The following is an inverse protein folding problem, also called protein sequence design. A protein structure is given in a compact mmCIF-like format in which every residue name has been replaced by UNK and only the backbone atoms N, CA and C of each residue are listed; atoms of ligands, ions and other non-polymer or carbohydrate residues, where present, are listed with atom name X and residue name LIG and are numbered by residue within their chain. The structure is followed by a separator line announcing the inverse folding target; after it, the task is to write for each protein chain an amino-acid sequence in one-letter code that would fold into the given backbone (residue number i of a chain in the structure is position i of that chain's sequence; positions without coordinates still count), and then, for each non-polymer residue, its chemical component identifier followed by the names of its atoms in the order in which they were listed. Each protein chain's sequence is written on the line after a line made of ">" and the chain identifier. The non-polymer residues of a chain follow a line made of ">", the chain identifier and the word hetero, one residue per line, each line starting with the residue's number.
data_IF_788974327984
#
_entry.id   IF_788974327984
#
_cell.length_a   1.000
_cell.length_b   1.000
_cell.length_c   1.000
_cell.angle_alpha   90.00
_cell.angle_beta   90.00
_cell.angle_gamma   90.00
#
_symmetry.space_group_name_H-M   'P 1'
#
loop_
_entity.id
_entity.type
_entity.pdbx_description
1 polymer ?
#
# COMPACT_ATOMS: atom_id res chain seq x y z
N UNK A 1 6.47 -39.09 -12.82
CA UNK A 1 5.84 -39.66 -11.49
C UNK A 1 6.71 -38.81 -10.34
N UNK A 2 7.81 -39.11 -10.00
CA UNK A 2 9.55 -38.58 -9.09
C UNK A 2 9.00 -36.62 -9.57
N UNK A 3 9.32 -36.77 -10.44
CA UNK A 3 9.64 -34.70 -11.27
C UNK A 3 7.97 -34.43 -11.01
N UNK A 4 7.04 -34.92 -10.87
CA UNK A 4 5.54 -34.32 -10.70
C UNK A 4 5.79 -33.86 -9.10
N UNK A 5 6.06 -35.23 -8.19
CA UNK A 5 6.16 -34.92 -6.97
C UNK A 5 6.99 -33.63 -6.58
N UNK A 6 8.15 -33.53 -7.21
CA UNK A 6 8.75 -32.60 -6.68
C UNK A 6 7.93 -31.01 -7.44
N UNK A 7 7.68 -30.87 -8.31
CA UNK A 7 6.91 -29.74 -9.09
C UNK A 7 6.14 -29.41 -8.11
N UNK A 8 5.38 -30.67 -7.44
CA UNK A 8 4.24 -29.80 -6.86
C UNK A 8 4.65 -29.42 -5.28
N UNK A 9 5.70 -30.06 -4.71
CA UNK A 9 6.22 -29.71 -3.11
C UNK A 9 7.03 -28.05 -3.50
N UNK A 10 7.74 -28.07 -5.04
CA UNK A 10 8.47 -26.76 -4.98
C UNK A 10 7.19 -25.49 -4.98
N UNK A 11 5.88 -26.07 -5.89
CA UNK A 11 5.28 -25.05 -5.70
C UNK A 11 4.52 -24.39 -4.57
N UNK A 12 4.31 -25.44 -3.47
CA UNK A 12 3.57 -25.03 -2.11
C UNK A 12 4.83 -24.67 -1.14
N UNK A 13 5.58 -24.81 -0.99
CA UNK A 13 7.37 -23.84 -0.28
C UNK A 13 7.13 -22.84 -1.15
N UNK A 14 7.00 -22.12 -2.57
CA UNK A 14 6.94 -20.75 -3.20
C UNK A 14 5.25 -20.57 -2.29
N UNK A 15 4.46 -21.01 -2.49
CA UNK A 15 3.17 -20.28 -1.96
C UNK A 15 3.09 -20.28 -0.46
N UNK A 16 4.06 -20.87 0.15
CA UNK A 16 3.90 -20.51 1.40
C UNK A 16 5.03 -19.74 2.07
N UNK A 17 5.93 -19.53 1.37
CA UNK A 17 7.01 -17.93 1.75
C UNK A 17 6.31 -16.73 1.11
N UNK A 18 5.86 -17.07 -0.05
CA UNK A 18 4.91 -15.92 -0.32
C UNK A 18 3.98 -15.25 0.24
N UNK A 19 3.26 -16.37 0.88
CA UNK A 19 2.05 -15.61 2.13
C UNK A 19 2.56 -15.48 3.34
N UNK A 20 3.43 -16.06 4.18
CA UNK A 20 4.27 -15.96 4.93
C UNK A 20 5.16 -13.94 4.76
N UNK A 21 5.25 -14.23 3.63
CA UNK A 21 6.09 -12.91 3.17
C UNK A 21 4.87 -11.58 2.70
N UNK A 22 3.77 -11.79 2.75
CA UNK A 22 2.78 -10.87 2.53
C UNK A 22 2.30 -10.89 4.13
N UNK A 23 1.98 -11.74 4.33
CA UNK A 23 1.75 -11.01 6.10
C UNK A 23 2.67 -10.53 6.64
N UNK A 24 4.09 -10.35 6.92
CA UNK A 24 5.03 -9.75 7.31
C UNK A 24 5.11 -8.44 6.97
N UNK A 25 4.62 -8.20 5.36
CA UNK A 25 4.98 -6.79 4.81
C UNK A 25 3.75 -5.87 5.18
N UNK A 26 2.68 -6.50 5.08
CA UNK A 26 1.41 -5.88 5.77
C UNK A 26 1.32 -5.47 7.32
N UNK A 27 1.65 -6.10 8.00
CA UNK A 27 2.29 -5.70 9.53
C UNK A 27 2.95 -4.86 9.99
N UNK A 28 4.20 -5.11 9.08
CA UNK A 28 4.91 -3.48 8.72
C UNK A 28 4.11 -2.78 8.09
N UNK A 29 3.39 -2.77 7.31
CA UNK A 29 3.17 -1.59 7.06
C UNK A 29 1.81 -0.56 7.26
N UNK A 30 1.10 -1.99 8.24
CA UNK A 30 0.22 -1.40 9.43
C UNK A 30 1.09 -0.32 10.29
N UNK A 31 2.00 -0.83 11.04
CA UNK A 31 2.77 -0.43 11.93
C UNK A 31 3.43 0.80 11.79
N UNK A 32 4.30 1.01 10.93
CA UNK A 32 4.60 1.96 9.62
C UNK A 32 4.14 3.12 9.74
N UNK A 33 2.77 3.07 9.20
CA UNK A 33 1.73 4.48 8.91
C UNK A 33 0.93 4.77 10.64
N UNK A 34 1.37 3.93 11.50
CA UNK A 34 0.77 4.26 12.66
C UNK A 34 2.11 4.94 13.47
N UNK A 35 3.52 4.16 13.18
CA UNK A 35 4.24 5.59 13.23
C UNK A 35 3.79 7.12 12.95
N UNK A 36 3.46 6.69 11.57
CA UNK A 36 3.84 7.90 11.46
C UNK A 36 2.76 8.85 11.07
N UNK A 37 1.79 8.67 11.73
CA UNK A 37 0.73 9.40 12.70
C UNK A 37 1.02 10.54 13.35
N UNK A 38 2.01 9.92 13.99
CA UNK A 38 2.54 11.20 15.00
C UNK A 38 2.84 12.76 14.58
N UNK A 39 3.07 12.97 13.22
CA UNK A 39 3.04 14.14 12.93
C UNK A 39 1.79 14.76 12.10
N UNK A 40 1.27 15.65 12.83
CA UNK A 40 -0.24 16.40 11.72
C UNK A 40 0.26 16.29 10.13
N UNK A 41 -0.89 16.19 9.45
CA UNK A 41 -0.49 16.19 7.85
C UNK A 41 0.69 14.93 7.39
N UNK A 42 1.56 14.38 8.01
CA UNK A 42 2.34 13.39 7.62
C UNK A 42 1.49 12.26 7.09
N UNK A 43 0.98 11.21 7.30
CA UNK A 43 0.73 10.26 7.26
C UNK A 43 -0.22 10.21 5.69
N UNK A 44 -1.26 11.56 6.17
CA UNK A 44 -2.39 11.97 4.99
C UNK A 44 -1.68 12.44 3.85
N UNK A 45 -0.39 13.44 4.14
CA UNK A 45 0.19 13.73 2.71
C UNK A 45 0.86 12.62 1.96
N UNK A 46 1.63 11.11 2.68
CA UNK A 46 2.32 10.40 2.27
C UNK A 46 1.17 9.40 1.35
N UNK A 47 -0.32 9.52 1.61
CA UNK A 47 -1.20 8.68 1.19
C UNK A 47 -1.86 9.39 0.40
N UNK A 48 -1.91 10.38 0.13
CA UNK A 48 -2.08 11.61 -0.91
C UNK A 48 -1.27 11.34 -2.53
N UNK A 49 -0.21 11.86 -2.03
CA UNK A 49 1.04 11.50 -2.89
C UNK A 49 0.72 10.62 -3.21
N UNK A 50 1.21 8.85 -3.03
CA UNK A 50 1.53 7.83 -2.95
C UNK A 50 0.07 7.44 -4.04
N UNK A 51 -1.04 7.56 -3.32
CA UNK A 51 -2.30 7.03 -3.95
C UNK A 51 -2.30 8.11 -5.43
N UNK A 52 -2.46 9.27 -5.60
CA UNK A 52 -2.32 10.03 -6.57
C UNK A 52 -1.09 9.54 -8.34
N UNK A 53 -0.45 8.99 -7.35
CA UNK A 53 1.49 9.02 -8.46
C UNK A 53 0.64 7.50 -8.80
N UNK A 54 0.84 6.39 -8.20
CA UNK A 54 0.06 5.57 -8.18
C UNK A 54 -0.89 4.94 -9.04
N UNK A 55 -1.97 5.83 -8.60
CA UNK A 55 -3.19 6.03 -9.81
C UNK A 55 -2.88 6.54 -11.16
N UNK A 56 -2.08 7.43 -11.37
CA UNK A 56 -1.77 7.82 -12.45
C UNK A 56 -1.03 6.95 -13.38
N UNK A 57 0.13 6.55 -12.86
CA UNK A 57 0.81 5.10 -13.28
C UNK A 57 -0.23 4.03 -13.86
N UNK A 58 -1.03 4.01 -13.03
CA UNK A 58 -1.80 2.48 -13.61
C UNK A 58 -2.63 3.08 -14.66
N UNK A 59 -3.71 4.45 -14.61
CA UNK A 59 -3.93 4.95 -15.64
C UNK A 59 -3.23 5.14 -17.09
N UNK A 60 -1.92 5.40 -16.84
CA UNK A 60 -1.09 5.06 -18.19
C UNK A 60 -0.90 4.20 -18.61
N UNK A 61 -1.04 3.02 -18.08
CA UNK A 61 -0.93 1.10 -18.62
C UNK A 61 -2.04 0.68 -19.03
N UNK A 62 -3.07 1.88 -18.78
CA UNK A 62 -4.09 1.26 -19.23
C UNK A 62 -4.87 0.18 -17.93
N UNK A 63 -4.67 0.33 -16.97
CA UNK A 63 -5.17 -0.48 -15.61
C UNK A 63 -6.09 0.51 -14.70
N UNK A 64 -7.16 0.90 -15.34
CA UNK A 64 -8.17 1.77 -14.96
C UNK A 64 -8.98 1.63 -13.91
N UNK A 65 -9.79 0.10 -13.50
CA UNK A 65 -10.18 -0.11 -12.19
C UNK A 65 -9.45 0.28 -11.07
N UNK A 66 -8.22 -0.15 -11.07
CA UNK A 66 -7.05 -0.55 -9.86
C UNK A 66 -6.71 1.37 -10.07
N UNK A 67 -6.60 1.74 -11.20
CA UNK A 67 -6.36 3.50 -10.86
C UNK A 67 -7.29 4.42 -10.02
N UNK A 68 -8.84 3.68 -10.69
CA UNK A 68 -10.11 4.60 -9.57
C UNK A 68 -9.74 4.21 -8.19
N UNK A 69 -9.19 2.79 -7.77
CA UNK A 69 -9.16 2.89 -6.51
C UNK A 69 -8.37 3.67 -5.65
N UNK A 70 -6.73 3.83 -6.10
CA UNK A 70 -6.13 5.07 -6.13
C UNK A 70 -6.69 5.84 -5.83
N UNK A 71 -7.45 6.53 -7.22
CA UNK A 71 -8.16 7.83 -6.77
C UNK A 71 -9.10 8.21 -6.16
N UNK A 72 -9.84 7.07 -5.69
CA UNK A 72 -10.61 7.17 -4.58
C UNK A 72 -10.26 7.11 -3.52
N UNK A 73 -9.30 6.58 -3.07
CA UNK A 73 -8.27 6.89 -1.62
C UNK A 73 -7.75 8.20 -2.02
N UNK A 74 -7.13 8.61 -2.82
CA UNK A 74 -6.73 9.92 -2.74
C UNK A 74 -7.56 11.20 -2.52
N UNK A 75 -8.71 10.85 -3.08
CA UNK A 75 -9.65 12.07 -2.46
C UNK A 75 -10.39 12.11 -1.29
N UNK A 76 -10.67 10.90 -0.54
CA UNK A 76 -11.08 10.09 0.38
C UNK A 76 -9.76 10.56 1.53
N UNK A 77 -8.84 10.94 1.25
CA UNK A 77 -7.72 11.23 1.91
C UNK A 77 -7.17 12.63 1.89
N UNK A 78 -7.34 13.73 1.21
CA UNK A 78 -7.40 14.69 0.79
C UNK A 78 -8.54 15.56 1.07
N UNK A 79 -9.69 15.08 1.76
CA UNK A 79 -10.70 15.28 2.44
C UNK A 79 -10.60 15.77 3.76
N UNK A 80 -9.46 14.49 4.25
CA UNK A 80 -8.99 14.64 5.96
C UNK A 80 -7.88 15.26 6.08
N UNK A 81 -7.20 15.28 5.06
CA UNK A 81 -6.09 16.47 4.95
C UNK A 81 -6.26 17.26 5.10
N UNK A 82 -7.20 17.90 4.77
CA UNK A 82 -7.44 19.52 4.48
C UNK A 82 -7.99 19.56 6.78
N UNK A 83 -8.51 19.14 6.94
CA UNK A 83 -8.58 18.86 8.77
C UNK A 83 -7.36 18.47 9.53
N UNK A 84 -6.37 17.65 9.01
CA UNK A 84 -5.55 16.88 9.12
C UNK A 84 -4.22 18.30 9.46
N UNK A 85 -4.26 19.02 8.66
CA UNK A 85 -3.51 20.29 8.00
C UNK A 85 -2.60 20.33 9.83
N UNK A 86 -1.79 21.40 9.51
CA UNK A 86 -1.06 21.16 10.84
C UNK A 86 -1.66 22.88 11.25
N UNK A 87 -2.27 23.50 12.51
CA UNK A 87 -2.35 22.19 13.61
C UNK A 87 -3.50 21.64 13.23
N UNK A 88 -3.52 20.21 13.76
CA UNK A 88 -4.49 19.65 13.30
C UNK A 88 -6.15 19.74 14.19
N UNK A 89 -7.07 19.80 13.10
CA UNK A 89 -8.58 19.88 13.78
C UNK A 89 -8.79 18.67 14.27
N UNK A 90 -8.54 17.71 13.58
CA UNK A 90 -8.70 15.71 13.32
C UNK A 90 -8.03 15.15 13.68
N UNK A 91 -7.55 14.23 14.23
CA UNK A 91 -6.70 12.67 14.23
C UNK A 91 -7.19 11.75 13.86
N UNK A 92 -6.19 11.22 12.78
CA UNK A 92 -6.24 9.77 11.99
C UNK A 92 -6.68 8.77 13.09
N UNK A 93 -5.53 8.47 13.93
CA UNK A 93 -5.56 7.65 14.88
C UNK A 93 -5.40 6.28 14.22
N UNK A 94 -5.25 5.27 15.38
CA UNK A 94 -4.93 3.60 15.11
C UNK A 94 -6.00 3.24 13.74
N UNK A 95 -7.18 4.08 13.96
CA UNK A 95 -8.23 2.83 12.90
C UNK A 95 -7.87 3.40 11.28
N UNK A 96 -7.24 4.75 11.33
CA UNK A 96 -7.43 5.27 9.98
C UNK A 96 -5.66 4.63 9.27
N UNK A 97 -4.82 4.98 10.27
CA UNK A 97 -3.53 5.09 10.28
C UNK A 97 -3.13 3.39 9.77
N UNK A 98 -3.87 2.56 10.60
CA UNK A 98 -3.73 1.33 10.39
C UNK A 98 -4.77 1.26 9.18
N UNK A 99 -5.71 1.28 8.54
CA UNK A 99 -6.62 1.27 7.58
C UNK A 99 -5.47 1.49 6.11
N UNK A 100 -4.80 2.56 6.53
CA UNK A 100 -3.93 3.04 5.02
C UNK A 100 -2.99 1.96 5.00
N UNK A 101 -2.02 1.40 6.28
CA UNK A 101 -0.91 0.68 6.17
C UNK A 101 -1.44 -0.51 5.29
N UNK A 102 -3.24 -0.95 5.78
CA UNK A 102 -3.32 -2.34 5.44
C UNK A 102 -3.74 -2.13 3.96
N UNK A 103 -4.10 -0.92 3.76
CA UNK A 103 -4.43 -0.95 2.24
C UNK A 103 -3.25 -0.51 1.44
N UNK A 104 -2.42 -0.17 1.62
CA UNK A 104 -0.82 0.20 0.51
C UNK A 104 -0.73 -0.98 0.95
N UNK A 105 -0.55 -1.86 1.59
CA UNK A 105 0.51 -2.87 1.61
C UNK A 105 -0.31 -4.03 0.95
N UNK A 106 -1.78 -4.26 0.97
CA UNK A 106 -2.45 -5.16 -0.17
C UNK A 106 -2.48 -4.40 -1.35
N UNK A 107 -2.64 -3.29 -1.96
CA UNK A 107 -2.42 -2.96 -3.18
C UNK A 107 -1.41 -3.16 -3.95
N UNK A 108 -0.42 -2.88 -3.23
CA UNK A 108 1.31 -3.44 -3.41
C UNK A 108 1.48 -5.14 -3.87
N UNK A 109 1.07 -5.84 -3.22
CA UNK A 109 0.65 -6.95 -3.13
C UNK A 109 -0.21 -7.59 -4.52
N UNK A 110 -1.28 -7.19 -4.70
CA UNK A 110 -1.86 -6.85 -5.10
C UNK A 110 -1.63 -6.84 -7.23
N UNK A 111 -1.19 -5.78 -7.18
CA UNK A 111 -1.08 -5.04 -8.60
C UNK A 111 0.11 -6.08 -8.55
N UNK A 112 1.26 -6.20 -7.97
CA UNK A 112 2.00 -7.31 -8.26
C UNK A 112 1.75 -8.38 -8.79
N UNK A 113 0.73 -9.24 -8.11
CA UNK A 113 0.54 -10.45 -8.24
C UNK A 113 -0.64 -10.44 -10.10
N UNK A 114 -0.63 -9.46 -10.44
CA UNK A 114 -1.75 -8.93 -11.35
C UNK A 114 -0.77 -8.51 -12.44
N UNK A 115 0.57 -7.97 -12.51
CA UNK A 115 1.56 -7.59 -13.27
C UNK A 115 1.07 -6.43 -13.88
N UNK A 116 0.33 -5.69 -13.19
CA UNK A 116 -0.11 -3.79 -13.33
C UNK A 116 1.62 -3.36 -12.54
N UNK A 117 1.59 -3.30 -11.23
CA UNK A 117 3.09 -2.52 -10.49
C UNK A 117 3.62 -3.32 -9.82
N UNK A 118 5.14 -3.14 -10.15
CA UNK A 118 6.16 -3.90 -9.51
C UNK A 118 6.16 -3.53 -8.46
N UNK A 119 6.51 -3.89 -7.26
CA UNK A 119 7.36 -3.92 -5.72
C UNK A 119 7.66 -2.56 -5.94
N UNK A 120 9.09 -2.68 -6.56
CA UNK A 120 10.04 -1.70 -6.28
C UNK A 120 9.70 -0.31 -6.36
N UNK A 121 8.41 -0.36 -7.53
CA UNK A 121 7.58 1.29 -7.35
C UNK A 121 6.97 1.49 -6.37
N UNK A 122 6.37 0.82 -5.70
CA UNK A 122 5.59 0.97 -4.26
C UNK A 122 6.70 1.38 -3.70
N UNK A 123 7.91 0.71 -2.79
CA UNK A 123 8.80 1.23 -2.16
C UNK A 123 9.53 2.23 -2.68
N UNK A 124 9.84 2.80 -3.94
CA UNK A 124 10.14 4.31 -4.21
C UNK A 124 9.15 5.13 -4.12
N UNK A 125 7.50 5.22 -4.25
CA UNK A 125 6.36 5.86 -3.92
C UNK A 125 6.54 6.11 -1.91
N UNK A 126 6.27 5.01 -2.02
CA UNK A 126 6.59 4.86 -0.34
C UNK A 126 7.43 5.27 0.89
N UNK A 127 8.79 5.24 0.03
CA UNK A 127 10.06 5.94 0.83
C UNK A 127 10.20 7.43 0.59
N UNK A 128 9.19 8.31 0.19
CA UNK A 128 9.25 9.72 0.14
C UNK A 128 9.44 10.39 1.78
N UNK A 129 8.31 9.85 2.31
CA UNK A 129 8.36 10.05 3.50
C UNK A 129 8.72 9.15 4.51
N UNK A 130 9.67 8.68 4.24
CA UNK A 130 10.19 7.42 5.67
C UNK A 130 10.82 8.13 6.44
N UNK A 131 10.62 8.53 7.21
CA UNK A 131 11.68 9.96 8.24
C UNK A 131 11.96 8.86 9.55
#
# INVERSE_FOLDING_TARGET
>A
MLSAVWGLSFIEIHSFLFFAFSVVIIVWFVNLYNFMDGIDGLAATEAVFVSAVAGSILLLNGFDEMAYVCFALCFAVLGFLMLNWPPAKIFMGDVGSGFLGYVFGIMMLVTHSQHQLSIPIWCILLSVFIV
#
